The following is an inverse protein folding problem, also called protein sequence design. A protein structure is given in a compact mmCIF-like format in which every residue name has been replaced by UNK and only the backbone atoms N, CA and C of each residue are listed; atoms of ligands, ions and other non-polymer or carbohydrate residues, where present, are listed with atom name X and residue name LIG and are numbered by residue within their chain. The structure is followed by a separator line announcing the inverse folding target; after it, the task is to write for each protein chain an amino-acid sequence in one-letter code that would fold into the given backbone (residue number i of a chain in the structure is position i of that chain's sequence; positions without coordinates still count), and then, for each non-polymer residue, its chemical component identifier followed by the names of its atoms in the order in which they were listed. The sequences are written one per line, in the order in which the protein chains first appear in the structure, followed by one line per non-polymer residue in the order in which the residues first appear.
data_IF_237666380826
#
_entry.id   IF_237666380826
#
_cell.length_a   1.000
_cell.length_b   1.000
_cell.length_c   1.000
_cell.angle_alpha   90.00
_cell.angle_beta   90.00
_cell.angle_gamma   90.00
#
_symmetry.space_group_name_H-M   'P 1'
#
loop_
_entity.id
_entity.type
_entity.pdbx_description
1 polymer ?
#
# COMPACT_ATOMS: atom_id res chain seq x y z
N UNK A 1 10.05 -0.60 -10.05
CA UNK A 1 10.55 1.37 -10.37
C UNK A 1 8.77 0.96 -9.70
N UNK A 2 8.50 2.70 -9.87
CA UNK A 2 7.47 3.79 -9.52
C UNK A 2 6.45 3.17 -10.33
N UNK A 3 6.60 3.70 -11.68
CA UNK A 3 5.51 3.24 -12.45
C UNK A 3 5.09 1.85 -13.02
N UNK A 4 6.18 0.68 -12.43
CA UNK A 4 5.82 -0.98 -12.66
C UNK A 4 4.66 -0.91 -11.00
N UNK A 5 5.35 -0.27 -10.18
CA UNK A 5 4.22 -0.52 -8.89
C UNK A 5 2.75 -0.02 -9.02
N UNK A 6 2.53 1.33 -9.90
CA UNK A 6 1.08 1.77 -10.18
C UNK A 6 0.61 1.16 -10.60
N UNK A 7 1.17 0.74 -12.22
CA UNK A 7 0.48 -0.35 -12.99
C UNK A 7 -0.25 -1.22 -12.19
N UNK A 8 1.12 -2.04 -11.63
CA UNK A 8 0.07 -3.23 -10.70
C UNK A 8 -0.81 -2.83 -9.49
N UNK A 9 -0.57 -1.87 -9.06
CA UNK A 9 -2.37 -1.77 -8.05
C UNK A 9 -2.94 -0.90 -8.47
N UNK A 10 -2.78 -0.36 -9.91
CA UNK A 10 -4.10 0.14 -10.68
C UNK A 10 -5.02 -1.41 -11.38
N UNK A 11 -4.22 -2.35 -11.96
CA UNK A 11 -4.54 -3.67 -12.31
C UNK A 11 -5.51 -4.35 -11.11
N UNK A 12 -4.87 -4.36 -9.88
CA UNK A 12 -5.36 -4.95 -8.87
C UNK A 12 -6.58 -4.16 -8.79
N UNK A 13 -6.74 -3.44 -8.71
CA UNK A 13 -7.99 -2.22 -8.34
C UNK A 13 -9.00 -2.94 -9.28
N UNK A 14 -8.57 -2.72 -10.65
CA UNK A 14 -9.55 -2.82 -11.71
C UNK A 14 -10.13 -3.99 -11.28
N UNK A 15 -9.00 -5.32 -11.25
CA UNK A 15 -9.23 -6.89 -10.89
C UNK A 15 -10.73 -6.79 -9.75
N UNK A 16 -10.20 -6.30 -8.77
CA UNK A 16 -11.43 -5.59 -7.70
C UNK A 16 -12.62 -4.86 -7.87
N UNK A 17 -12.73 -4.59 -9.33
CA UNK A 17 -13.64 -3.70 -9.63
C UNK A 17 -14.24 -2.97 -8.38
N UNK A 18 -12.89 -2.22 -8.24
CA UNK A 18 -12.60 -0.71 -7.16
C UNK A 18 -11.73 0.29 -8.09
N UNK A 19 -12.24 1.74 -7.68
CA UNK A 19 -11.06 2.78 -7.51
C UNK A 19 -9.53 2.50 -7.25
N UNK A 20 -8.53 2.85 -7.88
CA UNK A 20 -7.26 2.56 -7.58
C UNK A 20 -6.77 3.35 -6.27
N UNK A 21 -7.62 4.27 -5.72
CA UNK A 21 -7.29 5.18 -5.03
C UNK A 21 -7.84 4.68 -3.41
N UNK A 22 -9.01 4.24 -3.49
CA UNK A 22 -8.87 3.00 -2.30
C UNK A 22 -8.31 2.00 -2.09
N UNK A 23 -7.12 1.33 -2.78
CA UNK A 23 -5.79 0.96 -2.75
C UNK A 23 -4.65 1.74 -2.10
N UNK A 24 -4.62 2.45 -2.51
CA UNK A 24 -3.64 4.03 -3.00
C UNK A 24 -3.25 4.63 -1.68
N UNK A 25 -4.81 4.89 -0.67
CA UNK A 25 -5.20 5.71 -0.06
C UNK A 25 -4.73 4.81 1.55
N UNK A 26 -5.26 3.48 1.63
CA UNK A 26 -4.63 2.66 2.79
C UNK A 26 -3.01 2.34 2.43
N UNK A 27 -2.71 1.88 1.46
CA UNK A 27 -1.12 1.83 1.89
C UNK A 27 -0.49 3.04 1.92
N UNK A 28 -0.83 3.87 1.80
CA UNK A 28 -0.08 5.44 1.89
C UNK A 28 -0.34 5.82 3.63
N UNK A 29 -1.25 5.25 4.29
CA UNK A 29 -1.39 5.54 5.37
C UNK A 29 -0.77 3.94 6.17
N UNK A 30 -0.85 3.11 5.56
CA UNK A 30 -0.27 2.02 6.51
C UNK A 30 1.61 1.94 6.27
N UNK A 31 2.15 2.82 5.42
CA UNK A 31 3.37 2.69 5.11
C UNK A 31 4.22 4.41 5.45
N UNK A 32 3.21 5.16 5.93
CA UNK A 32 3.55 6.62 5.97
C UNK A 32 3.24 6.91 7.68
N UNK A 33 1.89 6.73 7.83
CA UNK A 33 0.89 6.94 8.83
C UNK A 33 0.06 8.43 8.88
N UNK A 34 0.19 8.63 8.00
CA UNK A 34 -0.01 10.05 7.11
C UNK A 34 -0.79 10.09 6.02
N UNK A 35 -2.27 10.54 5.97
CA UNK A 35 -3.08 10.77 4.31
C UNK A 35 -2.30 11.52 3.33
N UNK A 36 -1.32 12.02 3.35
CA UNK A 36 -0.83 13.16 2.70
C UNK A 36 0.60 12.79 3.27
N UNK A 37 1.29 12.36 1.88
CA UNK A 37 3.05 12.00 1.68
C UNK A 37 3.26 12.16 0.33
N UNK A 38 4.93 12.54 -0.27
CA UNK A 38 5.16 12.18 -1.29
C UNK A 38 4.39 10.94 -2.20
N UNK A 39 4.95 10.82 -3.35
CA UNK A 39 4.60 9.80 -4.56
C UNK A 39 4.40 8.48 -3.63
N UNK A 40 3.09 7.62 -3.29
CA UNK A 40 3.47 6.67 -2.64
C UNK A 40 4.24 5.76 -2.64
N UNK A 41 4.23 5.66 -4.69
CA UNK A 41 5.30 4.53 -5.24
C UNK A 41 7.15 4.71 -4.82
N UNK A 42 7.01 6.26 -4.61
CA UNK A 42 8.91 6.61 -4.59
C UNK A 42 8.77 6.02 -3.45
N UNK A 43 8.17 6.35 -2.47
CA UNK A 43 8.25 5.58 -1.02
C UNK A 43 8.48 4.61 -0.69
N UNK A 44 7.63 3.81 -1.30
CA UNK A 44 7.71 1.82 -1.52
C UNK A 44 9.24 1.76 -2.19
N UNK A 45 9.33 2.26 -3.81
CA UNK A 45 10.71 2.17 -4.01
C UNK A 45 11.71 2.05 -3.43
N UNK A 46 11.96 3.19 -2.26
CA UNK A 46 12.97 3.66 -1.83
C UNK A 46 13.18 2.90 -0.32
N UNK A 47 11.84 2.42 0.37
CA UNK A 47 12.15 1.45 1.07
C UNK A 47 12.13 0.26 1.05
N UNK A 48 12.12 -0.28 -0.40
CA UNK A 48 12.14 -1.77 -0.78
C UNK A 48 11.47 -2.49 -0.23
N UNK A 49 10.94 -3.90 -0.79
CA UNK A 49 9.75 -4.69 -1.04
C UNK A 49 10.26 -5.08 0.95
N UNK A 50 10.74 -5.76 1.09
CA UNK A 50 10.62 -6.43 2.77
C UNK A 50 10.03 -5.35 3.52
N UNK A 51 10.84 -4.41 3.40
CA UNK A 51 9.72 -3.39 4.46
C UNK A 51 8.63 -3.29 4.29
N UNK A 52 8.28 -2.55 3.22
CA UNK A 52 6.98 -2.13 2.71
C UNK A 52 5.86 -3.44 2.32
N UNK A 53 6.33 -4.95 2.43
CA UNK A 53 5.44 -6.07 3.07
C UNK A 53 5.43 -6.29 4.30
N UNK A 54 6.14 -5.81 5.19
CA UNK A 54 6.52 -5.80 6.47
C UNK A 54 4.67 -4.81 7.53
N UNK A 55 4.98 -3.64 6.59
CA UNK A 55 4.76 -2.54 7.27
C UNK A 55 2.62 -2.64 6.35
N UNK A 56 2.52 -3.41 5.69
CA UNK A 56 1.13 -3.66 5.34
C UNK A 56 0.72 -4.90 6.25
N UNK A 57 1.39 -6.08 6.58
CA UNK A 57 1.36 -7.08 7.28
C UNK A 57 0.88 -6.57 8.98
N UNK A 58 1.54 -5.96 9.30
CA UNK A 58 1.61 -4.82 10.25
C UNK A 58 0.09 -4.10 10.58
N UNK A 59 -0.37 -3.28 9.54
CA UNK A 59 -1.58 -2.74 8.95
C UNK A 59 -2.35 -3.88 9.14
N UNK A 60 -2.51 -4.75 8.83
CA UNK A 60 -3.54 -6.02 8.51
C UNK A 60 -3.62 -6.52 9.83
N UNK A 61 -2.83 -6.76 10.86
CA UNK A 61 -2.74 -7.17 11.93
C UNK A 61 -3.28 -6.58 12.81
N UNK A 62 -3.50 -4.86 12.68
CA UNK A 62 -3.96 -3.92 13.54
C UNK A 62 -4.96 -3.71 13.47
N UNK A 63 -5.38 -4.14 11.51
CA UNK A 63 -6.99 -3.77 11.22
C UNK A 63 -8.14 -5.04 11.91
N UNK A 64 -7.08 -6.10 11.82
CA UNK A 64 -8.23 -7.61 12.00
C UNK A 64 -7.04 -7.99 12.90
N UNK A 65 -7.14 -7.67 13.99
CA UNK A 65 -6.00 -8.75 14.94
C UNK A 65 -6.96 -10.12 14.69
N UNK A 66 -6.23 -11.47 14.41
CA UNK A 66 -6.61 -12.48 14.32
C UNK A 66 -6.74 -12.51 16.04
N UNK A 67 -7.65 -13.02 16.33
CA UNK A 67 -8.24 -13.69 17.71
C UNK A 67 -7.49 -14.56 17.68
N UNK A 68 -6.48 -14.91 18.58
CA UNK A 68 -5.47 -16.13 18.67
C UNK A 68 -6.33 -17.49 18.34
#
# INVERSE_FOLDING_TARGET
DEEGLEAQVRALAADMGIGAGKLIHPLRLALTGTSVSPGIFEVMNLMGRELVCARIDDALNYLNPSTE
#
